data_IF_629281734445
#
_entry.id   IF_629281734445
#
_cell.length_a   1.000
_cell.length_b   1.000
_cell.length_c   1.000
_cell.angle_alpha   90.00
_cell.angle_beta   90.00
_cell.angle_gamma   90.00
#
_symmetry.space_group_name_H-M   'P 1'
#
loop_
_entity.id
_entity.type
_entity.pdbx_description
1 polymer ?
#
# COMPACT_ATOMS: atom_id res chain seq x y z
N UNK A 1 -45.86 4.89 25.33
CA UNK A 1 -44.53 4.46 24.68
C UNK A 1 -44.08 5.60 23.90
N UNK A 2 -43.02 6.05 25.11
CA UNK A 2 -42.21 7.10 24.41
C UNK A 2 -40.95 6.97 23.17
N UNK A 3 -41.51 7.51 22.30
CA UNK A 3 -40.37 7.67 21.28
C UNK A 3 -38.80 8.25 21.40
N UNK A 4 -38.32 7.14 21.79
CA UNK A 4 -36.41 7.37 21.76
C UNK A 4 -36.28 8.71 20.87
N UNK A 5 -35.68 9.49 21.69
CA UNK A 5 -34.86 10.56 20.79
C UNK A 5 -34.00 9.61 20.43
N UNK A 6 -34.18 10.06 18.82
CA UNK A 6 -32.83 9.46 17.89
C UNK A 6 -31.35 10.26 18.44
N UNK A 7 -30.52 9.67 19.05
CA UNK A 7 -29.25 10.13 19.27
C UNK A 7 -28.54 10.92 17.69
N UNK A 8 -28.23 12.06 18.22
CA UNK A 8 -28.08 12.36 16.81
C UNK A 8 -26.76 12.00 15.98
N UNK A 9 -27.58 11.77 14.96
CA UNK A 9 -25.69 11.05 13.64
C UNK A 9 -24.83 11.74 14.15
N UNK A 10 -24.04 10.62 13.98
CA UNK A 10 -22.49 10.77 14.05
C UNK A 10 -21.91 11.36 13.39
N UNK A 11 -21.38 12.67 13.28
CA UNK A 11 -20.52 13.16 12.13
C UNK A 11 -19.27 12.62 11.91
N UNK A 12 -18.79 12.34 10.22
CA UNK A 12 -17.46 12.25 10.46
C UNK A 12 -16.42 13.67 10.50
N UNK A 13 -15.48 13.46 11.48
CA UNK A 13 -14.21 14.20 11.34
C UNK A 13 -13.84 15.31 9.97
N UNK A 14 -13.65 16.27 10.04
CA UNK A 14 -13.29 17.35 8.95
C UNK A 14 -12.07 16.67 8.19
N UNK A 15 -12.07 16.56 6.83
CA UNK A 15 -10.72 16.15 6.00
C UNK A 15 -9.32 16.68 6.58
N UNK A 16 -9.27 17.62 6.94
CA UNK A 16 -8.23 18.37 7.59
C UNK A 16 -7.30 17.36 8.99
N UNK A 17 -8.56 16.44 9.38
CA UNK A 17 -7.96 15.40 10.07
C UNK A 17 -7.44 13.87 9.50
N UNK A 18 -8.16 13.79 8.12
CA UNK A 18 -7.96 12.64 7.57
C UNK A 18 -6.40 12.64 7.14
N UNK A 19 -6.18 14.20 6.01
CA UNK A 19 -5.00 14.54 5.96
C UNK A 19 -3.79 14.59 6.51
N UNK A 20 -3.86 14.76 8.08
CA UNK A 20 -3.07 14.71 9.45
C UNK A 20 -2.83 13.43 9.37
N UNK A 21 -3.32 12.74 9.44
CA UNK A 21 -3.01 11.14 10.05
C UNK A 21 -2.24 10.64 8.23
N UNK A 22 -2.78 10.81 7.24
CA UNK A 22 -2.24 10.66 6.22
C UNK A 22 -0.64 11.02 5.83
N UNK A 23 -0.51 12.43 6.23
CA UNK A 23 1.12 12.85 6.69
C UNK A 23 1.51 12.32 7.61
N UNK A 24 1.69 12.21 8.89
CA UNK A 24 1.70 11.25 9.98
C UNK A 24 2.35 9.84 9.41
N UNK A 25 1.68 9.19 9.10
CA UNK A 25 1.59 7.98 8.41
C UNK A 25 2.72 8.05 7.53
N UNK A 26 2.66 8.82 6.32
CA UNK A 26 3.81 8.94 5.46
C UNK A 26 4.99 9.35 5.98
N UNK A 27 5.45 10.18 7.05
CA UNK A 27 6.30 10.75 7.94
C UNK A 27 6.98 9.65 8.31
N UNK A 28 6.30 8.37 8.95
CA UNK A 28 6.64 7.12 9.75
C UNK A 28 7.19 6.46 8.80
N UNK A 29 6.71 5.80 7.63
CA UNK A 29 6.91 5.37 6.73
C UNK A 29 8.42 5.74 5.77
N UNK A 30 8.91 6.89 5.81
CA UNK A 30 9.71 7.30 5.50
C UNK A 30 10.67 7.14 6.62
N UNK A 31 10.86 8.08 7.83
CA UNK A 31 11.37 7.54 8.82
C UNK A 31 11.54 5.59 8.80
N UNK A 32 11.27 4.95 8.85
CA UNK A 32 11.71 3.52 8.45
C UNK A 32 12.35 3.41 7.36
N UNK A 33 11.76 3.90 5.98
CA UNK A 33 12.27 3.28 5.13
C UNK A 33 13.72 4.14 4.94
N UNK A 34 14.67 5.08 5.37
CA UNK A 34 15.88 5.24 5.62
C UNK A 34 16.86 4.88 6.52
N UNK A 35 16.12 3.69 7.42
CA UNK A 35 16.75 2.99 8.08
C UNK A 35 17.87 2.43 7.70
N UNK A 36 19.30 1.81 8.10
CA UNK A 36 20.50 1.03 7.74
C UNK A 36 19.39 -0.07 7.35
N UNK A 37 20.14 -0.69 6.31
CA UNK A 37 19.83 -2.32 6.06
C UNK A 37 20.02 -3.48 6.79
N UNK A 38 19.23 -4.23 7.04
CA UNK A 38 19.59 -5.48 7.75
C UNK A 38 18.86 -6.73 7.26
N UNK A 39 19.69 -7.90 7.28
CA UNK A 39 18.94 -9.25 6.84
C UNK A 39 18.80 -10.13 8.31
N UNK A 40 17.97 -10.86 8.83
CA UNK A 40 17.71 -11.52 9.47
C UNK A 40 18.94 -12.96 9.15
N UNK A 41 19.72 -12.92 10.39
CA UNK A 41 21.12 -14.13 10.31
C UNK A 41 21.86 -13.88 9.08
N UNK A 42 21.99 -12.73 8.51
CA UNK A 42 23.13 -12.38 7.83
C UNK A 42 23.75 -11.43 8.46
N UNK A 43 25.00 -11.68 8.77
CA UNK A 43 26.23 -10.44 9.87
C UNK A 43 26.13 -9.63 8.35
N UNK A 44 26.44 -9.67 7.43
CA UNK A 44 27.32 -8.65 6.54
C UNK A 44 26.70 -8.60 5.26
N UNK A 45 25.55 -7.80 4.86
CA UNK A 45 25.34 -8.12 3.91
C UNK A 45 25.90 -7.72 2.40
N UNK A 46 27.33 -7.01 2.87
CA UNK A 46 28.23 -7.20 1.33
C UNK A 46 28.90 -8.08 1.46
N UNK A 47 29.34 -8.60 2.14
CA UNK A 47 30.11 -10.47 2.03
C UNK A 47 29.01 -11.57 1.41
N UNK A 48 27.52 -11.11 2.14
CA UNK A 48 27.20 -11.74 1.30
C UNK A 48 26.69 -11.89 -0.06
N UNK A 49 26.37 -10.65 -0.71
CA UNK A 49 26.38 -10.22 -1.93
C UNK A 49 27.61 -10.71 -2.87
N UNK A 50 28.95 -10.56 -2.18
CA UNK A 50 30.30 -10.80 -2.79
C UNK A 50 30.62 -12.17 -3.07
N UNK A 51 29.72 -13.60 -2.24
CA UNK A 51 29.95 -14.37 -2.32
C UNK A 51 28.53 -15.15 -3.68
N UNK A 52 27.17 -14.00 -3.81
CA UNK A 52 26.27 -14.53 -4.45
C UNK A 52 26.17 -14.31 -5.81
N UNK A 53 26.84 -12.53 -5.53
CA UNK A 53 26.61 -11.30 -6.82
C UNK A 53 27.46 -11.85 -7.63
N UNK A 54 27.04 -11.45 -9.02
CA UNK A 54 27.99 -11.47 -10.11
C UNK A 54 27.30 -10.75 -11.49
N UNK A 55 28.20 -10.42 -12.62
CA UNK A 55 27.83 -10.03 -13.78
C UNK A 55 27.15 -8.92 -13.70
N UNK A 56 25.62 -9.36 -14.09
CA UNK A 56 24.54 -7.92 -14.23
C UNK A 56 23.43 -8.09 -12.57
N UNK A 57 24.22 -9.00 -11.71
CA UNK A 57 23.22 -8.71 -10.82
C UNK A 57 24.59 -8.92 -9.63
N UNK A 58 25.24 -8.03 -9.35
CA UNK A 58 26.51 -8.17 -8.20
C UNK A 58 26.16 -7.71 -7.11
N UNK A 59 25.07 -7.42 -6.77
CA UNK A 59 24.97 -6.88 -4.88
C UNK A 59 23.37 -7.47 -4.78
N UNK A 60 22.85 -8.85 -5.21
CA UNK A 60 21.34 -9.54 -5.40
C UNK A 60 20.64 -9.02 -4.09
N UNK A 61 21.19 -9.40 -2.48
CA UNK A 61 20.39 -9.10 -1.58
C UNK A 61 20.53 -7.65 -0.70
N UNK A 62 21.34 -6.86 -1.39
CA UNK A 62 21.51 -5.30 -1.47
C UNK A 62 20.30 -4.52 -2.09
N UNK A 63 20.40 -5.20 -3.31
CA UNK A 63 19.36 -4.58 -4.09
C UNK A 63 17.84 -4.95 -3.89
N UNK A 64 17.53 -6.59 -3.11
CA UNK A 64 16.41 -6.64 -2.71
C UNK A 64 15.81 -5.77 -1.29
N UNK A 65 16.78 -5.72 -0.67
CA UNK A 65 16.29 -4.24 0.76
C UNK A 65 16.22 -2.75 0.18
N UNK A 66 17.06 -2.58 -1.07
CA UNK A 66 17.07 -0.99 -1.93
C UNK A 66 15.68 -1.43 -2.49
N UNK A 67 15.17 -2.25 -3.10
CA UNK A 67 13.69 -2.41 -3.83
C UNK A 67 12.49 -2.17 -2.91
N UNK A 68 12.74 -2.89 -2.00
CA UNK A 68 11.98 -2.95 -0.33
C UNK A 68 12.17 -1.38 -0.05
N UNK A 69 12.81 -0.49 -0.16
CA UNK A 69 13.00 0.87 0.56
C UNK A 69 12.30 2.00 -0.57
N UNK A 70 12.48 1.12 -1.69
CA UNK A 70 11.86 2.45 -3.09
C UNK A 70 10.48 2.55 -2.86
N UNK A 71 10.33 0.76 -2.54
CA UNK A 71 8.25 0.48 -2.68
C UNK A 71 7.96 1.47 -1.12
N UNK A 72 8.73 1.37 -0.38
CA UNK A 72 7.84 2.14 1.00
C UNK A 72 7.99 4.05 0.82
N UNK A 73 9.42 4.45 0.24
CA UNK A 73 8.91 5.65 -0.08
C UNK A 73 8.52 5.98 -0.36
N UNK A 74 7.76 5.26 -1.69
CA UNK A 74 6.54 5.23 -2.97
C UNK A 74 5.20 5.73 -2.59
N UNK A 75 5.17 4.30 -1.68
CA UNK A 75 3.68 4.25 -0.74
C UNK A 75 3.60 5.75 0.10
N UNK A 76 4.62 5.96 0.94
CA UNK A 76 4.85 7.04 1.61
C UNK A 76 4.46 8.41 1.02
N UNK A 77 4.83 8.70 -0.35
CA UNK A 77 4.73 9.41 -1.86
C UNK A 77 3.27 9.93 -1.82
N UNK A 78 2.59 8.07 -2.08
CA UNK A 78 1.16 8.32 -2.31
C UNK A 78 0.31 8.86 -1.20
N UNK A 79 0.71 8.68 -0.29
CA UNK A 79 0.03 8.50 1.53
C UNK A 79 -0.12 10.17 1.40
N UNK A 80 1.31 10.93 1.40
CA UNK A 80 1.40 12.08 2.17
C UNK A 80 0.39 12.82 0.47
N UNK A 81 0.79 12.60 -0.53
CA UNK A 81 0.01 13.46 -1.54
C UNK A 81 -1.41 13.38 -1.68
N UNK A 82 -2.11 12.00 -1.42
CA UNK A 82 -3.49 12.19 -0.83
C UNK A 82 -4.03 12.77 0.35
N UNK A 83 -3.43 13.19 1.18
CA UNK A 83 -3.52 14.15 2.31
C UNK A 83 -3.09 15.44 2.27
N UNK A 84 -2.81 15.75 1.32
CA UNK A 84 -2.77 16.88 0.69
C UNK A 84 -3.73 17.57 0.30
N UNK A 85 -4.15 16.54 -1.08
CA UNK A 85 -5.14 16.40 -1.94
C UNK A 85 -6.43 17.02 -0.38
N UNK A 86 -6.74 15.77 0.38
CA UNK A 86 -8.32 15.69 1.31
C UNK A 86 -8.03 17.20 2.13
N UNK A 87 -6.51 17.61 2.13
CA UNK A 87 -6.86 18.76 2.76
C UNK A 87 -6.77 20.09 1.96
N UNK A 88 -7.42 20.02 0.97
CA UNK A 88 -7.41 21.70 0.04
C UNK A 88 -9.15 21.89 0.54
N UNK A 89 -9.42 22.87 0.54
CA UNK A 89 -10.41 23.84 0.37
C UNK A 89 -11.79 23.00 -0.18
N UNK A 90 -11.71 22.97 -1.38
CA UNK A 90 -12.15 22.29 -2.32
C UNK A 90 -11.44 20.81 -2.67
N UNK A 91 -12.00 19.67 -2.05
CA UNK A 91 -11.37 18.43 -2.17
C UNK A 91 -11.60 17.79 -3.62
N UNK A 92 -10.22 17.15 -4.16
CA UNK A 92 -10.55 16.80 -5.52
C UNK A 92 -10.75 15.57 -4.96
N UNK A 93 -11.89 14.76 -6.04
CA UNK A 93 -12.91 13.73 -6.37
C UNK A 93 -12.12 12.40 -6.88
N UNK A 94 -11.39 12.66 -7.33
CA UNK A 94 -10.61 11.02 -8.53
C UNK A 94 -9.46 11.02 -7.74
N UNK A 95 -8.48 11.81 -8.16
CA UNK A 95 -7.46 11.84 -7.45
C UNK A 95 -6.78 10.94 -6.50
N UNK A 96 -7.80 11.51 -5.24
CA UNK A 96 -7.15 9.98 -3.65
C UNK A 96 -7.11 8.99 -3.99
N UNK A 97 -8.73 8.41 -4.84
CA UNK A 97 -8.81 7.14 -5.12
C UNK A 97 -7.40 6.47 -5.33
N UNK A 98 -7.13 7.30 -6.41
CA UNK A 98 -6.27 6.55 -7.66
C UNK A 98 -4.86 6.49 -6.80
N UNK A 99 -4.59 7.65 -6.04
CA UNK A 99 -3.30 7.74 -4.92
C UNK A 99 -3.01 6.79 -3.83
N UNK A 100 -4.94 6.41 -3.17
CA UNK A 100 -4.91 5.36 -2.21
C UNK A 100 -4.81 3.70 -3.18
N UNK A 101 -4.75 4.08 -4.31
CA UNK A 101 -4.79 2.40 -4.92
C UNK A 101 -3.19 2.56 -4.82
N UNK A 102 -2.27 3.37 -5.76
CA UNK A 102 -0.80 3.53 -5.72
C UNK A 102 -0.47 3.27 -4.47
N UNK A 103 -0.82 3.69 -3.43
CA UNK A 103 -0.20 3.69 -2.12
C UNK A 103 -0.22 2.54 -1.50
N UNK A 104 -0.79 1.62 -1.63
CA UNK A 104 -1.42 0.13 -1.43
C UNK A 104 -0.99 -0.83 -2.05
N UNK A 105 -0.75 -0.45 -3.58
CA UNK A 105 0.29 -1.37 -4.55
C UNK A 105 2.02 -1.67 -3.93
N UNK A 106 1.94 -0.05 -3.75
CA UNK A 106 3.27 -0.23 -3.53
C UNK A 106 3.79 -0.97 -2.17
N UNK A 107 3.10 -0.45 -1.04
CA UNK A 107 2.81 -1.16 0.26
C UNK A 107 2.90 -2.62 0.72
N UNK A 108 1.85 -2.85 -0.70
CA UNK A 108 1.73 -4.46 -0.70
C UNK A 108 3.20 -5.24 -1.39
N UNK A 109 3.68 -4.15 -2.07
CA UNK A 109 5.05 -5.00 -2.44
C UNK A 109 6.00 -4.88 -1.75
N UNK A 110 6.40 -3.78 -0.95
CA UNK A 110 7.07 -3.60 0.27
C UNK A 110 6.85 -4.48 1.52
N UNK A 111 5.59 -5.19 1.72
CA UNK A 111 5.72 -6.29 2.75
C UNK A 111 5.41 -7.66 1.88
N UNK A 112 5.80 -7.92 0.65
CA UNK A 112 6.26 -8.98 -0.35
C UNK A 112 7.65 -9.12 0.01
N UNK A 113 8.22 -8.25 0.10
CA UNK A 113 9.62 -8.44 0.19
C UNK A 113 10.17 -8.16 1.70
N UNK A 114 9.37 -8.00 2.50
CA UNK A 114 9.53 -7.95 4.17
C UNK A 114 9.54 -8.24 5.21
N UNK A 115 8.64 -10.15 4.70
CA UNK A 115 8.64 -10.74 5.53
C UNK A 115 9.55 -10.84 6.69
N UNK A 116 9.55 -11.33 7.86
CA UNK A 116 10.59 -11.61 8.77
C UNK A 116 10.86 -13.11 8.51
N UNK A 117 10.11 -14.01 8.14
CA UNK A 117 10.36 -15.34 8.23
C UNK A 117 11.00 -16.29 6.52
N UNK A 118 11.08 -15.06 5.84
CA UNK A 118 11.75 -15.27 4.54
C UNK A 118 13.47 -15.29 4.87
N UNK A 119 13.95 -16.29 4.46
CA UNK A 119 15.77 -16.07 4.28
C UNK A 119 15.83 -15.26 3.14
N UNK A 120 17.09 -14.97 3.51
CA UNK A 120 17.63 -14.22 2.18
C UNK A 120 17.80 -14.60 0.69
N UNK A 121 17.71 -15.88 0.40
CA UNK A 121 17.68 -16.57 -0.82
C UNK A 121 16.39 -15.91 -1.44
N UNK A 122 14.97 -16.52 -0.18
CA UNK A 122 13.81 -16.13 -0.68
C UNK A 122 13.51 -14.58 -1.12
N UNK A 123 14.09 -14.24 -0.56
CA UNK A 123 13.75 -12.63 -0.32
C UNK A 123 14.64 -12.19 -2.03
N UNK A 124 15.64 -12.39 -2.41
CA UNK A 124 16.19 -12.50 -3.58
C UNK A 124 15.11 -13.21 -4.63
N UNK A 125 14.71 -14.18 -4.32
CA UNK A 125 13.79 -14.70 -5.97
C UNK A 125 11.82 -14.04 -5.52
N UNK A 126 11.83 -13.42 -4.13
CA UNK A 126 10.97 -12.49 -3.74
C UNK A 126 11.24 -11.17 -5.28
N UNK A 127 12.07 -10.41 -4.95
CA UNK A 127 13.02 -9.21 -5.62
C UNK A 127 13.01 -9.89 -7.20
N UNK A 128 13.10 -10.90 -7.49
CA UNK A 128 13.35 -11.16 -9.22
C UNK A 128 11.85 -12.02 -9.87
N UNK A 129 11.02 -12.20 -9.23
CA UNK A 129 9.91 -12.12 -9.60
C UNK A 129 8.84 -10.78 -9.75
N UNK A 130 9.48 -9.63 -9.05
CA UNK A 130 9.02 -8.21 -9.48
C UNK A 130 9.76 -7.97 -10.58
N UNK A 131 11.21 -7.92 -10.64
CA UNK A 131 11.88 -7.30 -12.09
C UNK A 131 11.48 -8.06 -13.16
N UNK A 132 11.23 -8.79 -13.09
CA UNK A 132 10.29 -10.17 -14.29
C UNK A 132 9.04 -9.60 -14.96
N UNK A 133 8.41 -8.95 -13.59
CA UNK A 133 7.02 -8.52 -13.72
C UNK A 133 7.36 -6.90 -14.43
N UNK A 134 8.40 -6.01 -13.71
CA UNK A 134 8.89 -5.25 -15.16
C UNK A 134 9.36 -5.15 -15.90
N UNK A 135 10.08 -6.18 -16.41
CA UNK A 135 10.74 -6.38 -17.50
C UNK A 135 9.08 -6.63 -18.78
N UNK A 136 8.61 -7.11 -18.11
CA UNK A 136 6.84 -7.56 -18.54
C UNK A 136 6.25 -6.39 -19.50
N UNK A 137 6.36 -5.55 -18.57
CA UNK A 137 5.26 -4.50 -18.29
C UNK A 137 6.12 -3.35 -19.33
N UNK A 138 7.44 -3.34 -19.25
CA UNK A 138 8.19 -2.75 -20.22
C UNK A 138 8.09 -3.33 -21.84
N UNK A 139 7.70 -4.46 -21.58
CA UNK A 139 7.72 -4.94 -22.95
C UNK A 139 8.59 -5.24 -23.81
N UNK A 140 10.21 -5.44 -23.01
CA UNK A 140 11.23 -6.14 -23.05
C UNK A 140 11.22 -7.39 -24.32
N UNK A 141 10.19 -8.29 -24.38
CA UNK A 141 10.06 -9.02 -25.36
C UNK A 141 9.23 -8.23 -26.89
N UNK A 142 8.60 -6.87 -26.59
CA UNK A 142 8.21 -6.58 -28.53
C UNK A 142 9.11 -5.83 -29.37
N UNK A 143 9.12 -6.14 -30.09
CA UNK A 143 9.65 -5.53 -31.72
C UNK A 143 10.73 -4.41 -31.24
N UNK A 144 10.18 -3.36 -30.81
CA UNK A 144 10.01 -2.29 -30.50
C UNK A 144 10.88 -1.49 -28.76
N UNK A 145 11.25 -2.93 -28.01
CA UNK A 145 11.91 -2.73 -26.71
C UNK A 145 13.33 -2.43 -27.22
N UNK A 146 13.39 -1.23 -26.04
CA UNK A 146 14.40 -0.11 -25.89
C UNK A 146 15.58 -1.65 -25.38
N UNK A 147 16.77 -1.93 -26.54
CA UNK A 147 18.18 -2.58 -26.72
C UNK A 147 18.49 -2.70 -25.44
N UNK A 148 19.08 -1.70 -24.41
CA UNK A 148 19.54 -1.35 -23.08
C UNK A 148 18.65 -2.45 -22.01
N UNK A 149 17.29 -2.24 -22.12
CA UNK A 149 16.52 -3.39 -21.27
C UNK A 149 16.40 -4.74 -21.84
N UNK A 150 16.71 -4.97 -22.79
CA UNK A 150 16.29 -5.93 -23.30
C UNK A 150 17.83 -6.88 -22.97
N UNK A 151 18.88 -6.11 -23.08
CA UNK A 151 20.10 -7.15 -22.41
C UNK A 151 20.53 -6.85 -21.14
N UNK A 152 19.71 -5.96 -20.03
CA UNK A 152 19.97 -6.06 -18.73
C UNK A 152 18.79 -7.60 -17.91
N UNK A 153 17.90 -7.36 -18.85
CA UNK A 153 16.56 -8.48 -18.73
C UNK A 153 17.24 -10.05 -18.97
N UNK A 154 18.27 -9.88 -20.15
CA UNK A 154 18.93 -10.76 -20.34
C UNK A 154 20.00 -11.36 -19.25
N UNK A 155 20.99 -10.41 -19.18
CA UNK A 155 22.00 -10.59 -18.14
C UNK A 155 21.38 -10.96 -16.79
N UNK A 156 20.13 -10.34 -16.05
CA UNK A 156 19.30 -10.78 -14.46
C UNK A 156 18.78 -12.20 -15.22
N UNK A 157 18.19 -12.29 -15.91
CA UNK A 157 17.67 -13.84 -16.34
C UNK A 157 18.44 -14.96 -16.02
N UNK A 158 19.72 -14.72 -17.16
CA UNK A 158 20.62 -15.68 -17.28
C UNK A 158 21.58 -16.11 -15.43
N UNK A 159 21.85 -14.87 -15.10
CA UNK A 159 22.45 -14.33 -13.81
C UNK A 159 21.25 -15.36 -13.21
N UNK A 160 20.13 -15.36 -12.65
CA UNK A 160 18.83 -15.88 -11.96
C UNK A 160 19.02 -17.80 -12.19
N UNK A 161 19.02 -17.89 -13.88
CA UNK A 161 18.89 -19.32 -14.19
C UNK A 161 20.19 -20.01 -13.59
N UNK A 162 21.69 -19.25 -12.95
CA UNK A 162 22.56 -20.13 -12.58
C UNK A 162 22.53 -20.45 -11.15
N UNK A 163 21.96 -19.41 -10.39
CA UNK A 163 21.57 -19.56 -8.86
C UNK A 163 20.41 -20.46 -8.57
N UNK A 164 20.45 -21.21 -7.21
CA UNK A 164 19.70 -22.49 -7.17
C UNK A 164 18.70 -22.10 -5.67
N UNK A 165 18.15 -20.57 -5.90
CA UNK A 165 17.19 -20.28 -4.96
C UNK A 165 15.94 -20.87 -4.89
N UNK A 166 15.19 -20.64 -3.68
CA UNK A 166 14.08 -21.42 -4.08
C UNK A 166 13.41 -20.58 -5.01
N UNK A 167 12.37 -21.54 -4.99
CA UNK A 167 11.11 -20.99 -5.92
C UNK A 167 10.16 -19.97 -5.10
N UNK A 168 9.79 -18.85 -5.64
CA UNK A 168 8.25 -18.27 -4.90
C UNK A 168 7.53 -17.97 -5.65
N UNK A 169 6.41 -17.91 -5.54
CA UNK A 169 4.74 -17.58 -5.90
C UNK A 169 5.12 -16.12 -6.64
N UNK A 170 4.46 -16.13 -8.12
CA UNK A 170 4.44 -14.68 -8.90
C UNK A 170 3.64 -13.61 -7.86
N UNK A 171 3.88 -12.34 -7.74
CA UNK A 171 2.95 -11.29 -6.86
C UNK A 171 2.03 -11.19 -7.90
N UNK A 172 0.68 -11.11 -7.57
CA UNK A 172 -0.12 -10.24 -7.28
C UNK A 172 -1.03 -9.37 -7.27
N UNK A 173 -1.26 -8.07 -7.66
CA UNK A 173 -1.45 -6.51 -6.48
C UNK A 173 -3.14 -6.88 -5.34
N UNK A 174 -3.76 -7.81 -6.39
CA UNK A 174 -4.73 -8.49 -5.58
C UNK A 174 -4.56 -8.81 -4.32
N UNK A 175 -4.05 -10.11 -4.27
CA UNK A 175 -3.39 -11.37 -3.54
C UNK A 175 -2.31 -10.06 -2.65
N UNK A 176 -1.92 -9.60 -2.60
CA UNK A 176 -0.90 -8.72 -2.03
C UNK A 176 -1.46 -8.20 -1.15
N UNK A 177 -2.35 -7.20 -1.65
CA UNK A 177 -3.14 -5.87 -1.29
C UNK A 177 -4.03 -6.61 -0.11
N UNK A 178 -4.45 -8.13 -0.71
CA UNK A 178 -5.65 -8.79 0.39
C UNK A 178 -4.69 -9.33 1.65
N UNK A 179 -3.45 -9.85 1.19
CA UNK A 179 -2.64 -10.38 2.79
C UNK A 179 -2.16 -9.24 3.34
N UNK A 180 -1.98 -8.36 2.92
CA UNK A 180 -1.40 -6.79 3.99
C UNK A 180 -2.43 -6.56 4.80
N UNK A 181 -3.83 -6.56 4.02
CA UNK A 181 -5.25 -5.62 4.69
C UNK A 181 -5.99 -6.75 4.44
N UNK A 182 -6.23 -7.64 5.42
CA UNK A 182 -6.93 -9.01 5.11
C UNK A 182 -8.34 -8.93 5.01
N UNK A 183 -8.88 -8.13 6.55
CA UNK A 183 -10.39 -7.11 6.47
C UNK A 183 -10.86 -6.10 5.80
N UNK A 184 -9.98 -5.27 4.79
CA UNK A 184 -10.41 -4.51 3.68
C UNK A 184 -9.35 -4.62 2.56
N UNK A 185 -8.89 -4.99 2.26
CA UNK A 185 -8.06 -5.18 1.14
C UNK A 185 -8.76 -5.43 -0.19
N UNK A 186 -9.32 -6.66 -0.24
CA UNK A 186 -9.93 -6.83 -1.73
C UNK A 186 -11.05 -6.38 -1.90
N UNK A 187 -11.96 -5.63 -0.83
CA UNK A 187 -13.21 -4.42 -1.57
C UNK A 187 -12.60 -3.32 -1.45
N UNK A 188 -11.88 -2.42 -0.72
CA UNK A 188 -11.33 -1.18 -1.09
C UNK A 188 -10.27 -1.74 -2.43
N UNK A 189 -9.23 -2.33 -2.55
CA UNK A 189 -8.96 -2.28 -3.73
C UNK A 189 -9.45 -2.77 -5.50
N UNK A 190 -10.29 -3.72 -5.02
CA UNK A 190 -11.54 -3.71 -6.22
C UNK A 190 -12.12 -2.20 -6.53
N UNK A 191 -12.96 -1.10 -5.90
CA UNK A 191 -13.57 -0.34 -5.92
C UNK A 191 -12.59 0.70 -6.35
N UNK A 192 -11.32 0.97 -6.09
CA UNK A 192 -10.53 1.76 -6.90
C UNK A 192 -10.00 1.70 -8.17
N UNK A 193 -9.78 0.44 -8.23
CA UNK A 193 -9.14 -0.14 -9.82
C UNK A 193 -10.31 0.44 -10.56
N UNK A 194 -12.01 1.02 -10.41
CA UNK A 194 -12.38 1.57 -11.38
C UNK A 194 -11.96 2.51 -11.74
N UNK A 195 -11.81 3.84 -10.79
CA UNK A 195 -11.73 5.06 -10.74
C UNK A 195 -9.82 5.06 -11.77
N UNK A 196 -8.90 4.05 -11.08
CA UNK A 196 -7.83 4.31 -11.74
C UNK A 196 -7.61 4.09 -13.24
N UNK A 197 -8.40 2.94 -13.46
CA UNK A 197 -8.45 2.30 -15.07
C UNK A 197 -9.52 3.45 -16.02
N UNK A 198 -10.09 4.49 -15.20
CA UNK A 198 -10.67 5.42 -16.42
C UNK A 198 -12.09 5.01 -16.50
N UNK A 199 -12.80 3.83 -16.03
CA UNK A 199 -14.01 3.53 -16.26
C UNK A 199 -15.14 4.36 -16.22
N UNK A 200 -15.65 3.78 -17.31
CA UNK A 200 -16.35 5.42 -17.71
C UNK A 200 -18.02 5.57 -16.65
N UNK A 201 -18.03 4.32 -16.45
CA UNK A 201 -19.56 4.13 -14.88
C UNK A 201 -19.20 4.82 -13.53
N UNK A 202 -17.96 4.30 -13.21
CA UNK A 202 -17.03 4.75 -12.10
C UNK A 202 -16.98 6.28 -12.03
N UNK A 203 -16.20 6.96 -13.19
CA UNK A 203 -16.11 7.85 -13.14
C UNK A 203 -17.41 8.62 -13.08
N UNK A 204 -17.92 8.57 -13.99
CA UNK A 204 -19.42 9.45 -14.00
C UNK A 204 -20.18 9.52 -12.59
N UNK A 205 -20.14 8.16 -11.62
CA UNK A 205 -21.12 8.19 -10.44
C UNK A 205 -20.29 8.86 -9.35
N UNK A 206 -18.51 8.54 -9.40
CA UNK A 206 -18.12 9.51 -8.45
C UNK A 206 -18.00 11.52 -8.74
N UNK A 207 -17.77 11.37 -9.83
CA UNK A 207 -18.37 12.65 -10.51
C UNK A 207 -19.49 13.27 -10.13
N UNK A 208 -20.72 12.77 -10.34
CA UNK A 208 -22.25 13.24 -10.52
C UNK A 208 -22.03 12.88 -8.79
N UNK A 209 -22.14 12.18 -7.97
CA UNK A 209 -22.30 12.08 -6.34
C UNK A 209 -21.41 13.29 -5.86
N UNK A 210 -20.22 13.94 -6.17
CA UNK A 210 -19.42 14.53 -5.76
C UNK A 210 -19.94 16.19 -6.12
N UNK A 211 -20.98 15.91 -7.05
CA UNK A 211 -21.89 17.34 -7.94
C UNK A 211 -23.06 17.63 -6.75
N UNK A 212 -23.09 16.20 -6.17
CA UNK A 212 -25.11 16.27 -6.05
C UNK A 212 -24.89 16.75 -4.47
N UNK A 213 -23.64 15.81 -3.72
CA UNK A 213 -23.45 16.13 -2.44
C UNK A 213 -21.93 16.09 -1.57
N UNK A 214 -22.01 16.58 -1.04
CA UNK A 214 -20.60 17.27 -0.03
C UNK A 214 -19.66 15.97 0.63
N UNK A 215 -21.46 15.66 1.16
CA UNK A 215 -20.96 14.52 2.36
C UNK A 215 -20.41 13.41 2.02
N UNK A 216 -20.62 12.99 0.88
CA UNK A 216 -19.85 11.33 -0.18
C UNK A 216 -18.77 11.76 -0.22
N UNK A 217 -18.34 13.19 -0.41
CA UNK A 217 -17.05 13.20 -0.98
C UNK A 217 -15.85 12.92 0.66
N UNK A 218 -16.41 13.63 1.65
CA UNK A 218 -15.76 13.39 3.40
C UNK A 218 -16.12 12.00 3.34
N UNK A 219 -17.28 11.09 3.12
CA UNK A 219 -16.99 9.81 3.29
C UNK A 219 -15.77 8.61 2.24
N UNK A 220 -16.16 8.94 1.34
CA UNK A 220 -14.83 8.69 0.12
C UNK A 220 -13.54 8.91 0.43
N UNK A 221 -12.98 10.50 1.27
CA UNK A 221 -12.01 11.03 1.48
C UNK A 221 -11.38 10.14 3.20
N UNK A 222 -12.46 10.51 3.58
CA UNK A 222 -12.06 9.09 4.80
C UNK A 222 -11.67 7.89 4.76
N UNK A 223 -12.86 6.84 3.86
CA UNK A 223 -12.36 5.91 3.42
C UNK A 223 -11.36 5.31 2.73
N UNK A 224 -10.56 6.54 1.57
CA UNK A 224 -9.29 6.38 1.13
C UNK A 224 -7.75 6.39 1.80
N UNK A 225 -7.77 7.66 2.40
CA UNK A 225 -7.25 7.92 3.85
C UNK A 225 -6.95 6.84 4.86
N UNK A 226 -7.50 5.94 5.23
CA UNK A 226 -7.72 4.90 6.27
C UNK A 226 -7.19 4.26 5.25
N UNK A 227 -7.54 3.53 3.94
CA UNK A 227 -7.37 2.21 3.66
C UNK A 227 -5.36 2.45 3.54
N UNK A 228 -5.17 3.62 2.50
CA UNK A 228 -4.32 3.91 2.82
C UNK A 228 -3.06 3.95 3.48
N UNK A 229 -3.51 4.89 4.54
CA UNK A 229 -2.68 5.04 6.14
C UNK A 229 -2.94 3.43 6.33
N UNK A 230 -3.81 2.35 6.39
CA UNK A 230 -3.43 1.16 6.74
C UNK A 230 -2.66 0.48 6.14
N UNK A 231 -2.60 0.24 5.29
CA UNK A 231 -1.85 -0.17 4.19
C UNK A 231 -0.04 0.17 4.43
N UNK A 232 0.45 1.54 4.51
CA UNK A 232 1.53 1.83 4.81
C UNK A 232 1.51 1.92 6.48
N UNK A 233 1.23 1.78 7.56
CA UNK A 233 1.44 1.45 8.74
C UNK A 233 1.76 -0.05 8.70
N UNK A 234 0.86 -1.22 8.06
CA UNK A 234 1.70 -2.61 7.98
C UNK A 234 2.76 -2.62 7.59
N UNK A 235 2.85 -2.21 6.13
CA UNK A 235 4.42 -2.52 5.68
C UNK A 235 5.61 -1.26 6.38
N UNK A 236 5.17 -0.50 6.85
CA UNK A 236 6.45 -0.08 7.77
C UNK A 236 6.81 -0.67 8.49
N UNK A 237 5.75 -1.41 9.66
CA UNK A 237 6.05 -2.23 10.63
C UNK A 237 6.62 -3.25 10.61
N UNK A 238 6.45 -4.03 8.96
CA UNK A 238 7.25 -5.24 8.47
C UNK A 238 8.21 -4.71 7.88
N UNK A 239 8.69 -3.86 7.73
CA UNK A 239 10.42 -3.16 7.30
C UNK A 239 10.96 -2.68 8.67
N UNK A 240 10.03 -1.99 9.58
CA UNK A 240 10.83 -2.02 10.65
C UNK A 240 10.96 -3.35 11.52
N UNK A 241 10.34 -4.46 11.65
CA UNK A 241 10.65 -5.73 12.16
C UNK A 241 11.82 -6.27 11.40
N UNK A 242 11.91 -6.49 9.87
CA UNK A 242 13.00 -6.71 9.23
C UNK A 242 14.35 -6.22 9.80
N UNK A 243 14.20 -4.98 9.81
CA UNK A 243 15.23 -3.73 10.29
C UNK A 243 15.99 -4.18 11.89
N UNK A 244 14.63 -4.79 12.03
CA UNK A 244 14.90 -4.94 13.93
C UNK A 244 15.56 -3.39 14.33
N UNK A 245 14.18 -2.13 13.66
CA UNK A 245 14.63 -1.04 14.61
C UNK A 245 13.71 -1.35 15.33
N UNK A 246 13.74 0.41 15.88
CA UNK A 246 12.16 0.72 17.28
C UNK A 246 10.88 0.90 16.06
N UNK A 247 9.65 0.58 16.31
CA UNK A 247 8.52 0.40 16.02
C UNK A 247 8.08 0.79 16.41
N UNK A 248 7.84 1.78 17.66
CA UNK A 248 7.07 2.68 18.39
C UNK A 248 6.75 3.65 17.59
N UNK A 249 6.95 4.42 17.14
CA UNK A 249 6.17 5.41 15.71
C UNK A 249 5.07 4.71 15.28
N UNK A 250 5.53 3.42 14.63
CA UNK A 250 4.55 2.70 13.83
C UNK A 250 3.49 2.64 14.78
N UNK A 251 3.89 1.89 16.02
CA UNK A 251 2.35 1.65 16.77
C UNK A 251 1.87 3.15 16.93
N UNK A 252 2.26 4.14 17.59
CA UNK A 252 1.78 5.62 17.57
C UNK A 252 0.78 5.50 16.96
N UNK A 253 1.22 5.63 15.55
CA UNK A 253 0.49 5.87 14.02
C UNK A 253 -0.54 4.80 13.70
N UNK A 254 -0.51 3.96 14.56
CA UNK A 254 -1.69 2.68 14.81
C UNK A 254 -2.38 3.04 15.20
N UNK A 255 -2.18 3.91 16.61
CA UNK A 255 -2.99 3.91 17.56
C UNK A 255 -3.95 5.09 16.85
N UNK A 256 -3.51 6.03 16.21
CA UNK A 256 -4.17 7.18 15.58
C UNK A 256 -4.94 6.63 14.76
N UNK A 257 -4.77 5.59 13.77
CA UNK A 257 -5.40 4.86 12.81
C UNK A 257 -6.70 4.20 13.10
N UNK A 258 -6.44 3.45 14.52
CA UNK A 258 -7.78 2.36 15.14
C UNK A 258 -8.54 3.54 15.55
N UNK A 259 -8.17 4.56 16.28
CA UNK A 259 -9.02 5.68 17.12
C UNK A 259 -10.01 6.26 15.58
N UNK A 260 -9.77 6.97 14.54
CA UNK A 260 -10.68 6.87 13.15
C UNK A 260 -11.24 6.17 12.70
N UNK A 261 -10.50 4.88 12.50
CA UNK A 261 -11.30 3.90 12.26
C UNK A 261 -12.59 3.29 13.33
N UNK A 262 -12.75 3.72 14.22
CA UNK A 262 -13.74 3.63 15.22
C UNK A 262 -14.55 4.66 15.37
N UNK A 263 -14.54 6.08 14.78
CA UNK A 263 -15.44 7.00 14.71
C UNK A 263 -15.88 6.70 13.01
N UNK A 264 -15.09 6.22 11.73
CA UNK A 264 -15.78 6.27 10.67
C UNK A 264 -16.62 5.16 10.85
N UNK A 265 -16.11 3.70 11.36
CA UNK A 265 -17.10 2.75 11.37
C UNK A 265 -18.20 2.85 12.15
N UNK A 266 -18.47 3.92 13.08
CA UNK A 266 -19.92 4.54 13.80
C UNK A 266 -20.60 5.47 12.90
N UNK A 267 -20.14 6.31 12.24
CA UNK A 267 -20.31 6.93 10.76
C UNK A 267 -21.18 6.27 10.14
N UNK A 268 -21.02 5.01 9.81
CA UNK A 268 -21.25 4.04 8.42
C UNK A 268 -22.57 3.35 9.36
N UNK A 269 -22.11 3.24 10.52
CA UNK A 269 -23.25 2.62 11.27
C UNK A 269 -24.45 3.50 11.53
N UNK A 270 -24.73 4.54 11.76
CA UNK A 270 -25.37 5.51 11.57
C UNK A 270 -26.37 5.76 10.63
N UNK A 271 -25.37 5.61 9.85
CA UNK A 271 -25.73 5.88 8.34
C UNK A 271 -26.96 4.49 7.73
N UNK A 272 -26.51 3.12 8.02
CA UNK A 272 -26.65 2.24 7.96
C UNK A 272 -28.11 2.05 8.72
N UNK A 273 -28.56 2.35 9.84
CA UNK A 273 -29.65 2.63 10.71
C UNK A 273 -30.12 3.90 9.97
N UNK A 274 -29.96 5.01 9.60
CA UNK A 274 -30.82 5.98 9.11
C UNK A 274 -31.65 5.22 7.48
N UNK A 275 -30.79 4.02 7.23
CA UNK A 275 -31.20 3.13 5.58
C UNK A 275 -32.49 2.45 6.42
N UNK A 276 -32.22 1.78 7.14
CA UNK A 276 -33.30 0.92 7.93
C UNK A 276 -32.75 -0.43 7.90
N UNK A 277 -30.85 -0.53 8.09
CA UNK A 277 -30.70 -1.72 8.62
C UNK A 277 -30.95 -1.89 10.13
N UNK A 278 -30.99 -2.94 10.65
CA UNK A 278 -31.23 -3.56 11.58
C UNK A 278 -29.75 -4.20 12.54
N UNK A 279 -29.39 -4.38 13.72
CA UNK A 279 -28.24 -4.60 14.06
C UNK A 279 -27.84 -6.41 13.86
N UNK A 280 -29.38 -6.97 13.45
CA UNK A 280 -29.29 -8.34 13.34
C UNK A 280 -28.53 -9.12 12.06
N UNK A 281 -28.46 -8.00 10.94
CA UNK A 281 -28.15 -8.24 10.13
C UNK A 281 -26.46 -8.41 9.92
N UNK A 282 -25.92 -8.94 9.14
CA UNK A 282 -24.39 -9.41 8.59
C UNK A 282 -23.55 -8.16 8.02
N UNK A 283 -23.01 -7.41 8.23
CA UNK A 283 -22.26 -6.23 8.05
C UNK A 283 -21.57 -6.83 6.24
N UNK A 284 -22.10 -6.02 5.55
CA UNK A 284 -21.37 -6.09 3.64
C UNK A 284 -20.21 -6.00 4.39
#
# INVERSE_FOLDING_TARGET
MELATVSGMSSLPALSEASRLCESTAQVMQAIAYRDYREPKIADIDEYDRQHGSGAMPDPLLSAHRLTRFYLVGAGDFVYSLGQLLGLQQPMVTSPAVLARSAAEYASRCAYLSSDDDSAEVRISKMFNLFREGFNDLGVNKPDADPQMVKLAEGINAWRSAQSFPKTSLPNYTNLVHQLAPSIGRREYQRLSGVTHANAITLTGAVISAQQDNAQNVDDGWRYALFASHCGIMSAGMVGVLRGVDITPVLSCRAAYEHYEIEYNRYLWDLSVERGFTPDEPRP
#
